data_IF_263466466420
#
_entry.id   IF_263466466420
#
_cell.length_a   1.000
_cell.length_b   1.000
_cell.length_c   1.000
_cell.angle_alpha   90.00
_cell.angle_beta   90.00
_cell.angle_gamma   90.00
#
_symmetry.space_group_name_H-M   'P 1'
#
loop_
_entity.id
_entity.type
_entity.pdbx_description
1 polymer ?
#
# COMPACT_ATOMS: atom_id res chain seq x y z
N UNK A 1 1.59 -23.12 -16.51
CA UNK A 1 0.45 -22.09 -15.13
C UNK A 1 0.87 -22.94 -14.32
N UNK A 2 1.93 -23.38 -13.56
CA UNK A 2 2.32 -23.79 -13.02
C UNK A 2 2.99 -22.72 -10.96
N UNK A 3 2.75 -21.93 -11.92
CA UNK A 3 2.84 -20.60 -10.90
C UNK A 3 1.79 -19.53 -10.06
N UNK A 4 0.65 -20.13 -10.46
CA UNK A 4 -0.50 -19.35 -10.16
C UNK A 4 -1.11 -20.41 -9.18
N UNK A 5 -2.07 -19.14 -8.50
CA UNK A 5 -2.74 -19.96 -7.46
C UNK A 5 -3.92 -19.03 -6.89
N UNK A 6 -5.13 -20.09 -6.31
CA UNK A 6 -6.04 -19.14 -6.04
C UNK A 6 -6.16 -18.39 -4.37
N UNK A 7 -6.17 -17.69 -4.39
CA UNK A 7 -6.62 -17.56 -2.70
C UNK A 7 -8.02 -16.89 -3.06
N UNK A 8 -8.49 -16.81 -1.57
CA UNK A 8 -9.84 -16.05 -1.29
C UNK A 8 -10.26 -14.82 -0.32
N UNK A 9 -10.67 -14.37 -1.17
CA UNK A 9 -11.02 -12.26 -0.61
C UNK A 9 -11.65 -12.87 1.10
N UNK A 10 -11.28 -12.10 1.78
CA UNK A 10 -10.90 -12.09 3.04
C UNK A 10 -12.03 -10.65 3.84
N UNK A 11 -11.63 -9.93 3.09
CA UNK A 11 -12.35 -8.36 3.19
C UNK A 11 -12.53 -7.27 2.05
N UNK A 12 -12.82 -6.52 1.72
CA UNK A 12 -13.22 -5.31 0.89
C UNK A 12 -13.32 -4.04 1.73
N UNK A 13 -12.81 -3.46 1.35
CA UNK A 13 -12.69 -1.96 1.78
C UNK A 13 -13.07 -0.96 0.67
N UNK A 14 -13.47 -0.19 0.61
CA UNK A 14 -13.92 0.83 0.00
C UNK A 14 -13.66 2.37 0.55
N UNK A 15 -12.68 3.38 0.52
CA UNK A 15 -12.31 3.70 1.16
C UNK A 15 -13.16 5.24 -0.06
N UNK A 16 -13.31 5.35 -1.31
CA UNK A 16 -14.03 6.43 -1.57
C UNK A 16 -14.50 5.54 -3.04
N UNK A 17 -15.57 6.39 -4.30
CA UNK A 17 -15.69 6.24 -4.84
C UNK A 17 -14.95 5.60 -6.21
N UNK A 18 -13.35 6.45 -6.22
CA UNK A 18 -12.42 6.01 -6.89
C UNK A 18 -11.10 4.65 -6.74
N UNK A 19 -11.16 4.40 -5.09
CA UNK A 19 -10.34 3.51 -4.26
C UNK A 19 -11.01 2.63 -3.45
N UNK A 20 -10.12 1.33 -3.72
CA UNK A 20 -10.52 0.84 -2.68
C UNK A 20 -9.75 -0.84 -2.14
N UNK A 21 -9.44 -1.05 -0.89
CA UNK A 21 -8.40 -2.59 -0.82
C UNK A 21 -9.32 -3.89 -0.19
N UNK A 22 -8.70 -4.46 -0.52
CA UNK A 22 -9.35 -5.80 0.02
C UNK A 22 -7.91 -6.63 0.24
N UNK A 23 -8.49 -7.60 1.37
CA UNK A 23 -7.01 -8.42 1.68
C UNK A 23 -7.92 -10.29 1.26
N UNK A 24 -6.85 -11.15 1.28
CA UNK A 24 -6.77 -12.33 0.62
C UNK A 24 -6.57 -13.33 1.72
N UNK A 25 -6.46 -14.35 1.61
CA UNK A 25 -5.94 -15.46 2.36
C UNK A 25 -4.42 -15.29 1.37
N UNK A 26 -3.09 -16.11 2.49
CA UNK A 26 -2.15 -16.09 2.42
C UNK A 26 -1.83 -17.75 2.33
N UNK A 27 -1.16 -18.43 1.10
CA UNK A 27 -0.61 -19.76 1.59
C UNK A 27 0.51 -20.10 2.31
N UNK A 28 0.43 -20.87 3.71
CA UNK A 28 1.43 -20.73 4.96
C UNK A 28 2.77 -20.84 4.15
N UNK A 29 3.48 -21.39 3.13
CA UNK A 29 4.58 -20.99 2.39
C UNK A 29 4.71 -19.92 1.57
N UNK A 30 4.24 -19.36 1.18
CA UNK A 30 4.46 -17.96 0.66
C UNK A 30 5.01 -16.92 1.54
N UNK A 31 6.67 -16.52 1.03
CA UNK A 31 7.31 -16.00 1.63
C UNK A 31 7.59 -14.32 0.45
N UNK A 32 7.31 -13.78 1.53
CA UNK A 32 7.71 -11.75 0.49
C UNK A 32 8.33 -11.00 1.65
N UNK A 33 9.12 -9.84 0.82
CA UNK A 33 9.65 -9.10 1.79
C UNK A 33 8.71 -7.65 1.18
N UNK A 34 8.47 -6.88 2.99
CA UNK A 34 7.62 -5.65 2.60
C UNK A 34 8.46 -5.07 1.56
N UNK A 35 7.17 -4.03 0.54
CA UNK A 35 7.51 -3.53 -0.27
C UNK A 35 7.86 -4.04 -2.16
N UNK A 36 7.57 -5.47 -2.10
CA UNK A 36 7.40 -6.41 -2.94
C UNK A 36 5.71 -6.36 -3.67
N UNK A 37 6.04 -7.06 -4.83
CA UNK A 37 4.21 -7.11 -5.05
C UNK A 37 4.54 -8.21 -6.18
N UNK A 38 2.90 -8.86 -6.27
CA UNK A 38 2.55 -10.09 -6.77
C UNK A 38 2.02 -9.66 -8.33
N UNK A 39 1.71 -10.74 -9.09
CA UNK A 39 0.53 -10.62 -10.27
C UNK A 39 -1.01 -11.05 -9.00
N UNK A 40 -1.91 -10.07 -9.57
CA UNK A 40 -3.26 -10.58 -9.31
C UNK A 40 -4.01 -10.45 -10.67
N UNK A 41 -5.43 -11.49 -10.66
CA UNK A 41 -5.84 -11.32 -11.45
C UNK A 41 -7.14 -12.57 -11.54
N UNK A 42 -7.96 -12.46 -11.77
CA UNK A 42 -9.84 -12.66 -12.37
C UNK A 42 -9.52 -13.83 -13.42
N UNK A 43 -10.45 -14.84 -13.30
CA UNK A 43 -10.59 -15.59 -14.60
C UNK A 43 -11.46 -15.07 -15.66
N UNK A 44 -11.07 -14.51 -16.83
CA UNK A 44 -12.33 -13.77 -17.92
C UNK A 44 -11.81 -14.66 -19.18
N UNK A 45 -13.07 -15.30 -19.49
CA UNK A 45 -13.58 -15.87 -20.85
C UNK A 45 -12.55 -17.28 -20.58
N UNK A 46 -12.16 -18.11 -19.58
CA UNK A 46 -11.46 -19.53 -19.60
C UNK A 46 -10.07 -18.70 -19.33
N UNK A 47 -9.63 -17.82 -19.45
CA UNK A 47 -7.91 -17.31 -19.32
C UNK A 47 -7.27 -16.40 -18.14
N UNK A 48 -6.97 -16.62 -17.88
CA UNK A 48 -6.41 -15.62 -16.31
C UNK A 48 -5.92 -14.34 -16.96
N UNK A 49 -6.55 -13.08 -16.39
CA UNK A 49 -6.21 -11.61 -16.49
C UNK A 49 -5.68 -11.33 -15.58
N UNK A 50 -4.11 -10.81 -15.57
CA UNK A 50 -3.34 -10.45 -14.20
C UNK A 50 -2.74 -9.57 -14.94
N UNK A 51 -2.56 -8.76 -13.46
CA UNK A 51 -1.71 -7.33 -13.18
C UNK A 51 -0.86 -7.38 -12.10
N UNK A 52 0.30 -6.59 -11.91
CA UNK A 52 1.23 -6.71 -11.07
C UNK A 52 0.32 -5.73 -9.80
N UNK A 53 0.70 -6.21 -8.36
CA UNK A 53 0.14 -5.35 -7.49
C UNK A 53 0.94 -5.39 -6.05
N UNK A 54 1.38 -4.11 -5.74
CA UNK A 54 1.91 -4.13 -4.73
C UNK A 54 1.30 -4.69 -3.43
N UNK A 55 1.73 -5.41 -2.20
CA UNK A 55 1.57 -6.03 -1.21
C UNK A 55 1.31 -4.52 -0.49
N UNK A 56 0.84 -4.50 -0.02
CA UNK A 56 0.42 -3.19 1.08
C UNK A 56 0.77 -4.14 3.06
N UNK A 57 0.18 -5.72 2.61
CA UNK A 57 0.35 -5.92 3.96
C UNK A 57 2.05 -6.01 4.30
N UNK A 58 2.61 -6.22 5.74
CA UNK A 58 3.77 -6.32 5.75
C UNK A 58 3.91 -7.81 5.81
N UNK A 59 5.39 -8.36 5.96
CA UNK A 59 5.38 -9.71 5.44
C UNK A 59 5.10 -10.87 6.19
N UNK A 60 5.26 -10.20 7.70
CA UNK A 60 4.72 -11.27 8.81
C UNK A 60 2.88 -11.54 9.32
N UNK A 61 2.55 -10.51 8.27
CA UNK A 61 1.07 -11.00 7.97
C UNK A 61 0.68 -12.18 7.61
N UNK A 62 -0.57 -12.48 7.92
CA UNK A 62 -1.27 -14.07 7.95
C UNK A 62 -2.41 -13.70 6.89
N UNK A 63 -2.42 -12.74 6.09
CA UNK A 63 -3.40 -12.35 4.63
C UNK A 63 -2.43 -11.39 4.35
N UNK A 64 -2.56 -11.30 2.71
CA UNK A 64 -2.54 -10.24 1.81
C UNK A 64 -3.02 -9.31 1.65
N UNK A 65 -2.12 -8.35 1.98
CA UNK A 65 -3.66 -6.62 1.44
C UNK A 65 -3.45 -6.13 0.39
N UNK A 66 -4.04 -5.37 -0.44
CA UNK A 66 -3.86 -4.77 -1.79
C UNK A 66 -4.91 -3.43 -1.93
N UNK A 67 -4.10 -2.73 -2.24
CA UNK A 67 -4.85 -1.27 -2.77
C UNK A 67 -4.50 -1.26 -3.92
N UNK A 68 -6.10 -0.31 -4.28
CA UNK A 68 -6.24 -0.81 -5.62
C UNK A 68 -6.85 0.54 -6.24
N UNK A 69 -7.52 1.45 -7.35
CA UNK A 69 -7.76 1.84 -8.09
C UNK A 69 -8.80 1.73 -8.88
N UNK A 70 -10.24 2.13 -9.09
CA UNK A 70 -11.38 1.53 -9.48
C UNK A 70 -11.24 2.69 -10.93
N UNK A 71 -11.10 1.59 -12.06
CA UNK A 71 -10.84 2.31 -13.57
C UNK A 71 -12.30 1.59 -14.24
N UNK A 72 -12.88 2.41 -14.16
CA UNK A 72 -14.64 1.71 -15.10
C UNK A 72 -14.44 1.18 -16.32
N UNK A 73 -13.37 0.88 -17.28
CA UNK A 73 -12.92 0.65 -18.10
C UNK A 73 -11.52 0.20 -18.22
N UNK A 74 -10.90 0.03 -16.84
CA UNK A 74 -10.06 -1.41 -17.05
C UNK A 74 -10.14 -2.53 -17.38
N UNK A 75 -9.29 -3.31 -17.75
CA UNK A 75 -9.77 -4.55 -18.21
C UNK A 75 -9.82 -5.54 -17.00
N UNK A 76 -9.23 -5.62 -15.74
CA UNK A 76 -9.13 -6.23 -14.53
C UNK A 76 -9.66 -5.13 -13.17
N UNK A 77 -9.55 -4.28 -13.17
CA UNK A 77 -10.14 -3.61 -12.36
C UNK A 77 -11.71 -2.98 -12.33
N UNK A 78 -11.91 -2.68 -13.71
CA UNK A 78 -13.52 -2.93 -13.64
C UNK A 78 -14.42 -3.75 -13.25
N UNK A 79 -13.93 -5.06 -12.84
CA UNK A 79 -14.14 -6.20 -12.51
C UNK A 79 -13.80 -6.54 -10.92
N UNK A 80 -12.81 -6.32 -10.50
CA UNK A 80 -12.12 -6.29 -9.32
C UNK A 80 -12.35 -5.69 -8.03
N UNK A 81 -13.26 -4.32 -8.53
CA UNK A 81 -13.47 -3.36 -7.79
C UNK A 81 -14.82 -4.15 -7.34
N UNK A 82 -15.63 -4.72 -7.86
CA UNK A 82 -17.05 -5.84 -7.53
C UNK A 82 -16.75 -7.11 -6.75
N UNK A 83 -15.44 -7.43 -6.61
CA UNK A 83 -15.45 -8.90 -5.31
C UNK A 83 -15.70 -8.14 -4.23
N UNK A 84 -16.44 -9.36 -3.97
CA UNK A 84 -17.20 -9.98 -2.55
C UNK A 84 -15.88 -11.10 -1.37
N UNK A 85 -16.33 -10.74 0.00
CA UNK A 85 -15.42 -11.77 0.97
C UNK A 85 -16.32 -12.94 -0.06
N UNK A 86 -15.18 -13.95 0.42
CA UNK A 86 -15.30 -15.59 -0.20
C UNK A 86 -15.12 -15.66 -1.81
N UNK A 87 -15.12 -14.61 -2.34
CA UNK A 87 -14.84 -14.61 -3.88
C UNK A 87 -13.09 -15.12 -4.05
N UNK A 88 -12.83 -15.81 -5.30
CA UNK A 88 -11.56 -16.55 -5.81
C UNK A 88 -11.15 -15.48 -6.56
N UNK A 89 -9.96 -14.77 -6.13
CA UNK A 89 -8.76 -13.85 -6.88
C UNK A 89 -7.33 -15.35 -7.35
N UNK A 90 -7.02 -14.87 -8.38
CA UNK A 90 -5.64 -15.68 -8.54
C UNK A 90 -4.63 -15.17 -8.32
N UNK A 91 -3.14 -15.79 -7.66
CA UNK A 91 -2.11 -14.70 -7.38
C UNK A 91 -0.77 -15.74 -8.18
N UNK A 92 0.12 -14.91 -8.07
CA UNK A 92 1.62 -15.82 -8.71
C UNK A 92 1.90 -16.02 -7.32
N UNK A 93 2.75 -17.61 -7.01
CA UNK A 93 3.25 -18.01 -5.96
C UNK A 93 4.29 -17.62 -5.52
N UNK A 94 4.86 -16.69 -6.59
CA UNK A 94 6.61 -15.91 -6.28
C UNK A 94 6.32 -14.30 -6.35
N UNK A 95 6.46 -13.49 -5.34
CA UNK A 95 6.90 -12.22 -5.43
C UNK A 95 7.86 -11.85 -5.97
N UNK A 96 8.15 -10.38 -6.04
CA UNK A 96 8.86 -9.70 -7.36
C UNK A 96 8.70 -8.56 -6.79
N UNK A 97 10.04 -7.19 -7.07
CA UNK A 97 10.29 -6.47 -7.11
C UNK A 97 11.67 -6.34 -6.04
N UNK A 98 12.38 -4.98 -6.09
CA UNK A 98 13.59 -4.54 -5.53
C UNK A 98 13.37 -3.58 -4.60
N UNK A 99 11.96 -3.14 -4.59
CA UNK A 99 11.65 -2.00 -3.59
C UNK A 99 11.56 -2.31 -2.04
N UNK A 100 12.81 -3.05 -1.39
CA UNK A 100 12.42 -3.53 -0.12
C UNK A 100 13.88 -2.86 0.88
N UNK A 101 13.59 -3.16 1.92
CA UNK A 101 14.77 -2.54 3.07
C UNK A 101 16.34 -2.95 3.37
N UNK A 102 16.20 -3.89 2.28
CA UNK A 102 17.35 -5.04 2.14
C UNK A 102 18.43 -4.46 1.23
N UNK A 103 17.52 -3.50 0.13
CA UNK A 103 18.55 -3.01 -0.71
C UNK A 103 18.92 -1.44 -0.55
N UNK A 104 18.59 -0.90 0.52
CA UNK A 104 18.65 0.63 0.85
C UNK A 104 19.87 0.84 1.81
N UNK A 105 20.77 1.68 1.09
CA UNK A 105 21.39 2.28 2.31
C UNK A 105 21.28 2.63 3.31
N UNK A 106 21.70 2.33 4.61
CA UNK A 106 21.54 2.83 5.85
C UNK A 106 21.93 3.91 5.76
N UNK A 107 21.14 4.77 6.58
CA UNK A 107 21.10 6.54 6.86
C UNK A 107 20.26 7.25 7.67
N UNK A 108 20.48 8.36 7.67
CA UNK A 108 19.65 8.85 9.02
C UNK A 108 18.24 8.91 8.54
N UNK A 109 18.02 9.53 7.10
CA UNK A 109 16.50 9.87 6.61
C UNK A 109 15.96 8.75 5.71
N UNK A 110 15.02 8.35 5.50
CA UNK A 110 14.22 7.40 4.51
C UNK A 110 13.24 8.07 3.68
N UNK A 111 13.19 8.60 2.75
CA UNK A 111 11.92 9.32 2.21
C UNK A 111 11.26 8.14 0.89
N UNK A 112 9.88 8.20 1.41
CA UNK A 112 8.45 7.19 0.60
C UNK A 112 7.92 8.15 -0.09
N UNK A 113 8.15 8.49 -1.08
CA UNK A 113 7.30 9.54 -2.10
C UNK A 113 6.34 8.88 -2.62
N UNK A 114 5.12 8.69 -2.45
CA UNK A 114 3.70 7.87 -3.09
C UNK A 114 2.92 8.89 -3.61
N UNK A 115 2.37 8.30 -4.39
CA UNK A 115 1.26 9.07 -5.63
C UNK A 115 -0.05 8.00 -5.50
N UNK A 116 -1.33 8.70 -5.13
CA UNK A 116 -2.55 7.70 -5.41
C UNK A 116 -2.18 6.25 -4.59
N UNK A 117 -2.23 4.88 -5.67
CA UNK A 117 -1.83 3.66 -5.14
C UNK A 117 -0.56 3.13 -5.13
N UNK A 118 0.40 4.27 -5.59
CA UNK A 118 2.17 3.90 -5.42
C UNK A 118 1.82 4.07 -3.46
N UNK A 119 0.87 3.97 -2.49
CA UNK A 119 1.32 4.19 -1.36
C UNK A 119 1.34 2.53 -0.75
N UNK A 120 0.87 1.77 -1.38
CA UNK A 120 0.56 0.31 -1.24
C UNK A 120 1.83 -0.28 -1.11
N UNK A 121 2.83 -0.06 -1.65
CA UNK A 121 4.23 -0.76 -1.24
C UNK A 121 4.85 -0.29 0.09
N UNK A 122 4.74 1.03 0.08
CA UNK A 122 5.13 1.57 1.67
C UNK A 122 4.40 1.36 2.79
N UNK A 123 3.06 1.13 2.56
CA UNK A 123 1.93 0.60 3.79
C UNK A 123 2.82 -1.09 4.44
N UNK A 124 2.99 -1.38 3.61
CA UNK A 124 3.68 -2.64 3.98
C UNK A 124 5.26 -2.36 4.52
N UNK A 125 5.97 -1.31 3.64
CA UNK A 125 6.99 -0.99 4.75
C UNK A 125 7.50 -0.80 5.83
N UNK A 126 6.04 0.83 5.95
CA UNK A 126 5.92 1.49 7.25
C UNK A 126 5.23 0.58 8.65
N UNK A 127 4.97 -0.45 8.19
CA UNK A 127 4.17 -1.45 9.22
C UNK A 127 5.33 -2.62 9.83
N UNK A 128 6.00 -2.34 8.83
CA UNK A 128 7.59 -3.79 9.13
C UNK A 128 8.64 -3.21 10.26
N UNK A 129 8.52 -3.53 11.27
CA UNK A 129 9.36 -2.75 12.46
C UNK A 129 10.74 -3.12 12.41
N UNK A 130 11.43 -3.44 11.46
CA UNK A 130 12.53 -3.70 10.65
C UNK A 130 12.87 -2.01 10.16
N UNK A 131 12.20 -1.71 9.87
CA UNK A 131 12.59 -0.11 9.06
C UNK A 131 12.74 0.76 9.62
N UNK A 132 12.42 0.89 11.23
CA UNK A 132 12.86 1.91 12.69
C UNK A 132 14.07 1.22 12.80
N UNK A 133 14.83 0.10 12.57
CA UNK A 133 16.07 -0.02 13.68
C UNK A 133 16.67 0.51 12.27
N UNK A 134 16.67 0.73 11.67
CA UNK A 134 17.79 0.83 10.06
C UNK A 134 17.81 2.46 9.60
N UNK A 135 16.84 3.35 10.18
CA UNK A 135 16.57 5.00 10.19
C UNK A 135 16.55 5.49 11.06
N UNK A 136 16.70 7.01 11.83
CA UNK A 136 16.65 7.49 12.30
C UNK A 136 15.16 8.78 12.00
N UNK A 137 14.49 9.30 10.71
CA UNK A 137 13.45 9.13 10.51
C UNK A 137 13.00 8.86 8.94
N UNK A 138 11.94 8.39 8.93
CA UNK A 138 11.36 8.01 7.90
C UNK A 138 9.93 8.72 7.70
N UNK A 139 10.48 9.34 6.47
CA UNK A 139 9.03 10.73 5.62
C UNK A 139 8.63 10.01 4.68
N UNK A 140 7.24 9.57 5.18
CA UNK A 140 6.51 8.83 3.75
C UNK A 140 5.43 10.37 3.19
N UNK A 141 5.46 10.64 2.21
CA UNK A 141 4.90 11.81 1.61
C UNK A 141 3.67 10.88 0.69
N UNK A 142 2.95 11.25 0.91
CA UNK A 142 1.58 10.54 0.42
C UNK A 142 0.65 12.43 -0.72
N UNK A 143 0.90 11.53 -2.07
CA UNK A 143 0.16 12.99 -2.89
C UNK A 143 -0.77 12.67 -3.51
N UNK A 144 -2.07 13.10 -3.44
CA UNK A 144 -3.03 12.99 -4.04
C UNK A 144 -3.86 14.18 -4.75
N UNK A 145 -4.93 13.70 -5.56
CA UNK A 145 -5.36 14.75 -6.42
C UNK A 145 -6.43 15.56 -4.88
N UNK A 146 -7.50 15.03 -4.29
CA UNK A 146 -8.55 15.39 -3.09
C UNK A 146 -8.20 15.05 -2.15
N UNK A 147 -8.31 15.08 -1.13
CA UNK A 147 -8.53 14.79 0.69
C UNK A 147 -9.64 13.71 0.60
N UNK A 148 -10.03 13.35 -0.18
CA UNK A 148 -11.16 12.29 0.24
C UNK A 148 -10.09 11.07 -0.61
N UNK A 149 -9.85 11.01 -1.34
CA UNK A 149 -8.28 9.82 -2.00
C UNK A 149 -7.51 9.74 -0.75
N UNK A 150 -7.38 10.49 0.36
CA UNK A 150 -6.21 9.95 1.41
C UNK A 150 -6.89 8.84 2.10
N UNK A 151 -6.65 7.95 1.72
CA UNK A 151 -6.67 6.54 2.26
C UNK A 151 -5.75 5.92 3.15
N UNK A 152 -5.73 5.30 4.18
CA UNK A 152 -5.28 4.75 4.88
C UNK A 152 -4.44 6.02 6.00
N UNK A 153 -4.97 7.15 5.70
CA UNK A 153 -4.29 8.10 6.84
C UNK A 153 -4.44 7.79 8.24
N UNK A 154 -5.70 7.44 8.60
CA UNK A 154 -6.13 7.10 9.93
C UNK A 154 -5.67 6.07 10.35
N UNK A 155 -5.09 5.07 9.40
CA UNK A 155 -4.34 3.66 10.02
C UNK A 155 -3.33 4.12 10.05
N UNK A 156 -2.25 5.23 9.22
CA UNK A 156 -1.03 5.67 9.91
C UNK A 156 -0.81 6.31 10.83
N UNK A 157 -1.73 7.63 11.02
CA UNK A 157 -1.88 8.59 12.11
C UNK A 157 -2.23 7.90 13.28
N UNK A 158 -3.10 6.96 13.87
CA UNK A 158 -3.56 6.27 14.80
C UNK A 158 -3.06 4.90 15.18
N UNK A 159 -3.59 4.13 14.21
CA UNK A 159 -3.44 2.85 14.43
C UNK A 159 -1.97 2.29 14.38
N UNK A 160 -1.51 2.36 13.64
CA UNK A 160 -0.26 2.20 13.67
C UNK A 160 0.77 2.94 14.62
N UNK A 161 0.82 4.44 15.24
CA UNK A 161 1.49 4.31 16.82
C UNK A 161 1.10 3.81 17.83
N UNK A 162 -0.16 3.35 17.81
CA UNK A 162 -0.47 2.60 18.81
C UNK A 162 -0.47 1.15 18.91
N UNK A 163 0.70 0.95 17.72
CA UNK A 163 0.90 -0.52 18.05
C UNK A 163 1.70 -0.98 19.51
N UNK A 164 1.26 -2.29 20.18
CA UNK A 164 1.74 -2.46 21.24
C UNK A 164 3.16 -3.05 21.12
N UNK A 165 3.76 -3.29 19.94
CA UNK A 165 5.15 -4.00 19.98
C UNK A 165 6.32 -2.52 19.11
N UNK A 166 5.55 -2.08 18.75
CA UNK A 166 7.05 -1.01 17.91
C UNK A 166 5.84 0.36 17.76
N UNK A 167 4.99 0.96 18.50
CA UNK A 167 4.42 1.86 17.92
C UNK A 167 5.17 3.30 18.63
N UNK A 168 5.88 3.08 19.79
CA UNK A 168 6.95 4.07 20.20
C UNK A 168 7.60 4.42 19.33
N UNK A 169 8.54 3.82 18.48
CA UNK A 169 9.56 3.86 17.43
C UNK A 169 8.39 4.31 16.42
N UNK A 170 7.47 4.40 15.61
CA UNK A 170 6.33 5.12 14.91
C UNK A 170 6.51 6.22 15.37
N UNK A 171 5.73 6.28 16.41
CA UNK A 171 5.81 8.13 17.24
C UNK A 171 7.05 8.34 17.03
N UNK A 172 8.06 8.01 17.34
CA UNK A 172 9.50 8.96 17.37
C UNK A 172 9.85 8.94 16.08
N UNK A 173 9.82 8.55 14.77
CA UNK A 173 10.22 8.16 13.72
C UNK A 173 9.60 8.62 12.72
N UNK A 174 8.45 7.93 12.33
CA UNK A 174 7.78 8.26 11.37
C UNK A 174 6.86 9.70 11.08
N UNK A 175 7.15 10.31 10.22
CA UNK A 175 6.65 11.42 9.51
C UNK A 175 5.61 11.47 8.82
N UNK A 176 4.15 11.41 8.71
CA UNK A 176 3.46 11.73 7.65
C UNK A 176 3.07 12.92 6.89
N UNK A 177 3.69 12.42 5.80
CA UNK A 177 3.30 14.59 5.04
C UNK A 177 2.24 13.88 3.73
N UNK A 178 0.82 13.44 4.18
CA UNK A 178 -0.06 13.65 2.93
C UNK A 178 -0.23 15.68 2.06
N UNK A 179 -0.28 15.22 0.86
CA UNK A 179 -0.85 16.72 0.43
C UNK A 179 -1.72 16.25 -0.96
N UNK A 180 -2.22 17.27 -1.29
CA UNK A 180 -3.38 17.80 -2.45
C UNK A 180 -3.23 18.80 -3.74
N UNK A 181 -3.51 18.29 -4.47
CA UNK A 181 -3.19 18.47 -5.72
C UNK A 181 -4.44 19.63 -6.51
N UNK A 182 -5.86 19.30 -6.11
CA UNK A 182 -7.20 20.01 -6.86
C UNK A 182 -7.57 20.66 -5.50
N UNK A 183 -7.58 20.87 -4.39
CA UNK A 183 -8.11 21.56 -3.40
C UNK A 183 -7.19 22.19 -2.26
N UNK A 184 -7.46 23.62 -1.60
CA UNK A 184 -7.05 23.88 -0.30
C UNK A 184 -6.96 22.50 0.73
N UNK A 185 -5.39 22.70 1.40
CA UNK A 185 -5.54 21.55 2.60
C UNK A 185 -4.48 22.07 3.17
N UNK A 186 -5.18 22.19 4.37
CA UNK A 186 -4.41 22.98 5.84
C UNK A 186 -4.40 22.34 6.86
N UNK A 187 -2.99 21.76 7.58
CA UNK A 187 -3.13 20.91 8.57
C UNK A 187 -1.93 21.72 9.62
N UNK A 188 -2.31 22.03 10.92
CA UNK A 188 -1.76 22.60 12.04
C UNK A 188 -1.42 23.94 11.06
N UNK A 189 -2.27 24.81 11.10
CA UNK A 189 -1.88 26.10 10.38
C UNK A 189 -1.10 25.74 9.04
N UNK A 190 -0.46 24.94 8.40
CA UNK A 190 0.66 24.78 7.26
C UNK A 190 -0.02 24.09 6.30
N UNK A 191 -0.02 25.04 4.91
CA UNK A 191 -0.44 24.40 3.64
C UNK A 191 -0.10 22.61 3.50
N UNK A 192 -0.83 22.49 2.87
CA UNK A 192 -0.55 20.52 2.81
C UNK A 192 -0.98 20.59 1.11
N UNK A 193 -1.01 21.00 0.54
CA UNK A 193 -1.24 21.23 -1.40
C UNK A 193 -0.02 21.62 -2.51
N UNK A 194 -0.09 21.15 -3.54
CA UNK A 194 1.14 20.85 -4.04
C UNK A 194 1.27 19.17 -4.36
N UNK A 195 2.08 19.29 -5.87
CA UNK A 195 2.97 17.95 -6.21
C UNK A 195 4.17 17.47 -5.03
N UNK A 196 4.50 16.03 -5.00
CA UNK A 196 5.56 16.20 -4.24
C UNK A 196 7.05 16.66 -5.33
N UNK A 197 6.95 16.74 -6.20
CA UNK A 197 7.84 17.53 -6.95
C UNK A 197 8.14 18.86 -6.27
N UNK A 198 7.01 19.66 -5.95
CA UNK A 198 7.34 20.95 -5.27
C UNK A 198 7.62 21.29 -4.04
N UNK A 199 7.12 19.98 -3.47
CA UNK A 199 7.92 20.13 -2.36
C UNK A 199 9.32 19.65 -1.76
N UNK A 200 10.12 19.33 -3.06
CA UNK A 200 11.93 18.79 -2.89
C UNK A 200 12.35 19.95 -3.70
N UNK A 201 12.11 21.20 -3.74
CA UNK A 201 12.57 22.62 -4.19
C UNK A 201 12.35 23.70 -3.07
N UNK A 202 11.39 22.95 -2.41
CA UNK A 202 11.42 24.10 -0.81
C UNK A 202 11.92 23.74 0.20
#
# INVERSE_FOLDING_TARGET
MRNIVSATVTAVHHWNDTLFSFKTTREPSFRFESGQFVMIGLEVDGRPLMRAYSIASPHYDEELEFFSIKVPDGALTSRLQNINVGDPVMLTVRPAGTLVPGYLIPGKHLYLLSTGTGLAPFMSIIRDPFIYDSFDKIILVHGTRWRSELAYQNEIEQVLPDNPYFGEEVRAKLIYYPTVTREDYVRNGVPHQGRITDLLDS
#
